data_IF_516943036833
#
_entry.id   IF_516943036833
#
_cell.length_a   1.000
_cell.length_b   1.000
_cell.length_c   1.000
_cell.angle_alpha   90.00
_cell.angle_beta   90.00
_cell.angle_gamma   90.00
#
_symmetry.space_group_name_H-M   'P 1'
#
loop_
_entity.id
_entity.type
_entity.pdbx_description
1 polymer ?
#
# COMPACT_ATOMS: atom_id res chain seq x y z
N UNK A 1 -9.19 -20.37 -29.20
CA UNK A 1 -9.16 -19.62 -28.33
C UNK A 1 -7.58 -19.57 -27.38
N UNK A 2 -6.38 -20.41 -27.24
CA UNK A 2 -5.19 -20.19 -27.05
C UNK A 2 -4.39 -18.45 -27.33
N UNK A 3 -4.97 -18.18 -28.67
CA UNK A 3 -3.96 -16.81 -28.84
C UNK A 3 -4.29 -15.73 -28.07
N UNK A 4 -5.69 -15.94 -27.37
CA UNK A 4 -6.21 -14.77 -26.51
C UNK A 4 -5.69 -14.86 -24.87
N UNK A 5 -5.40 -16.06 -24.99
CA UNK A 5 -4.23 -16.54 -23.31
C UNK A 5 -3.17 -15.73 -23.85
N UNK A 6 -2.79 -15.61 -24.89
CA UNK A 6 -1.03 -15.29 -24.96
C UNK A 6 -0.84 -13.87 -24.99
N UNK A 7 -2.41 -13.04 -25.82
CA UNK A 7 -1.73 -11.64 -25.47
C UNK A 7 -2.61 -11.39 -24.10
N UNK A 8 -3.10 -12.21 -23.66
CA UNK A 8 -3.62 -11.61 -21.88
C UNK A 8 -2.20 -11.98 -21.26
N UNK A 9 -1.38 -12.91 -21.36
CA UNK A 9 -0.14 -12.61 -20.57
C UNK A 9 0.74 -11.68 -21.03
N UNK A 10 0.88 -11.02 -22.64
CA UNK A 10 1.65 -10.22 -22.75
C UNK A 10 1.74 -8.58 -21.87
N UNK A 11 -0.17 -8.64 -21.76
CA UNK A 11 -0.70 -7.52 -21.54
C UNK A 11 -0.09 -7.22 -19.86
N UNK A 12 0.02 -8.72 -19.48
CA UNK A 12 -0.02 -8.63 -17.70
C UNK A 12 1.36 -8.31 -17.44
N UNK A 13 2.57 -9.19 -18.32
CA UNK A 13 3.81 -8.65 -18.14
C UNK A 13 4.09 -7.05 -18.13
N UNK A 14 3.45 -6.49 -19.27
CA UNK A 14 3.34 -4.96 -19.59
C UNK A 14 3.18 -4.38 -18.04
N UNK A 15 2.04 -4.74 -18.05
CA UNK A 15 1.50 -3.72 -16.06
C UNK A 15 2.74 -4.39 -14.49
N UNK A 16 3.25 -5.52 -15.12
CA UNK A 16 4.09 -6.55 -14.03
C UNK A 16 5.20 -5.16 -13.91
N UNK A 17 5.77 -5.03 -15.32
CA UNK A 17 6.80 -4.67 -15.65
C UNK A 17 6.76 -3.13 -15.28
N UNK A 18 5.51 -2.40 -15.65
CA UNK A 18 5.40 -0.61 -14.55
C UNK A 18 5.60 -0.97 -13.16
N UNK A 19 4.53 -1.80 -12.45
CA UNK A 19 4.42 -1.84 -11.58
C UNK A 19 6.08 -2.17 -10.66
N UNK A 20 6.86 -2.99 -11.34
CA UNK A 20 7.61 -3.14 -10.58
C UNK A 20 9.23 -1.53 -10.40
N UNK A 21 8.97 -0.94 -11.98
CA UNK A 21 9.45 0.06 -12.45
C UNK A 21 8.87 1.52 -11.52
N UNK A 22 7.83 1.42 -11.03
CA UNK A 22 6.94 2.06 -10.14
C UNK A 22 7.08 2.19 -8.68
N UNK A 23 7.08 0.94 -8.01
CA UNK A 23 7.86 0.10 -7.02
C UNK A 23 9.87 0.88 -6.91
N UNK A 24 9.95 0.21 -7.96
CA UNK A 24 11.55 0.88 -7.68
C UNK A 24 11.58 2.24 -7.43
N UNK A 25 11.17 3.46 -8.40
CA UNK A 25 11.24 4.94 -8.16
C UNK A 25 10.72 5.26 -6.36
N UNK A 26 9.62 4.45 -6.03
CA UNK A 26 8.82 4.81 -4.22
C UNK A 26 10.25 4.46 -3.71
N UNK A 27 10.48 3.07 -3.86
CA UNK A 27 11.51 2.60 -3.02
C UNK A 27 12.73 3.65 -2.62
N UNK A 28 13.34 3.74 -4.07
CA UNK A 28 14.55 5.19 -4.40
C UNK A 28 13.88 6.75 -3.23
N UNK A 29 12.61 6.74 -3.63
CA UNK A 29 12.02 8.36 -2.98
C UNK A 29 11.93 7.90 -1.59
N UNK A 30 11.43 6.87 -1.22
CA UNK A 30 11.50 6.18 0.47
C UNK A 30 12.88 6.55 1.07
N UNK A 31 13.55 5.37 0.22
CA UNK A 31 15.00 5.99 0.84
C UNK A 31 15.35 7.11 0.78
N UNK A 32 15.41 8.21 0.43
CA UNK A 32 15.73 9.41 0.05
C UNK A 32 15.40 10.53 1.37
N UNK A 33 13.89 9.89 2.15
CA UNK A 33 12.97 11.06 2.76
C UNK A 33 13.74 10.22 4.34
N UNK A 34 13.99 8.84 4.31
CA UNK A 34 14.40 8.05 5.66
C UNK A 34 16.03 8.95 5.90
N UNK A 35 17.13 8.63 5.08
CA UNK A 35 18.20 9.71 4.99
C UNK A 35 17.98 11.06 5.69
N UNK A 36 16.72 12.36 4.56
CA UNK A 36 16.85 12.97 5.17
C UNK A 36 16.30 13.64 6.66
N UNK A 37 15.34 12.09 7.17
CA UNK A 37 15.20 12.52 8.59
C UNK A 37 16.35 11.54 9.47
N UNK A 38 17.11 10.79 9.21
CA UNK A 38 17.92 10.48 10.18
C UNK A 38 19.16 11.83 10.14
N UNK A 39 19.42 12.57 8.94
CA UNK A 39 20.45 13.31 9.80
C UNK A 39 20.07 14.50 10.37
N UNK A 40 18.29 15.00 10.11
CA UNK A 40 17.62 15.59 10.86
C UNK A 40 17.68 15.04 12.65
N UNK A 41 17.65 14.05 12.44
CA UNK A 41 17.49 13.52 13.74
C UNK A 41 19.14 13.74 14.47
N UNK A 42 19.69 13.59 13.76
CA UNK A 42 21.46 13.06 13.86
C UNK A 42 21.85 14.97 14.30
N UNK A 43 21.46 15.68 14.54
CA UNK A 43 21.52 17.25 14.43
C UNK A 43 20.52 17.51 16.02
N UNK A 44 20.00 17.18 16.22
CA UNK A 44 19.42 17.32 17.41
C UNK A 44 18.21 17.59 17.18
N UNK A 45 17.61 17.27 16.52
CA UNK A 45 15.95 17.51 15.71
C UNK A 45 14.48 16.54 16.56
N UNK A 46 15.13 15.99 17.71
CA UNK A 46 14.61 15.01 18.38
C UNK A 46 13.07 15.34 19.16
N UNK A 47 13.17 16.89 19.56
CA UNK A 47 12.47 17.64 19.99
C UNK A 47 11.01 18.34 19.78
N UNK A 48 11.47 18.07 18.32
CA UNK A 48 10.21 18.58 17.26
C UNK A 48 8.90 18.05 17.15
N UNK A 49 7.45 17.78 17.44
CA UNK A 49 6.63 17.28 16.36
C UNK A 49 6.88 17.02 15.33
N UNK A 50 7.58 17.88 14.40
CA UNK A 50 7.78 17.46 13.25
C UNK A 50 8.53 16.27 12.78
N UNK A 51 9.34 16.01 13.77
CA UNK A 51 9.97 14.41 13.62
C UNK A 51 9.32 13.17 13.61
N UNK A 52 8.30 13.16 14.05
CA UNK A 52 7.30 11.95 14.25
C UNK A 52 6.33 12.09 13.10
N UNK A 53 6.08 13.12 12.34
CA UNK A 53 5.30 13.10 11.66
C UNK A 53 6.28 12.68 10.15
N UNK A 54 7.53 13.19 10.12
CA UNK A 54 8.46 13.14 9.08
C UNK A 54 8.67 11.17 9.61
N UNK A 55 8.55 10.49 10.15
CA UNK A 55 9.04 9.37 10.36
C UNK A 55 7.69 8.58 9.99
N UNK A 56 6.40 9.07 10.36
CA UNK A 56 4.85 8.61 9.57
C UNK A 56 5.44 8.65 8.49
N UNK A 57 5.50 9.49 7.82
CA UNK A 57 5.15 9.66 6.02
C UNK A 57 6.60 8.77 5.23
N UNK A 58 7.69 8.46 5.98
CA UNK A 58 8.59 7.51 5.52
C UNK A 58 8.23 6.19 5.49
N UNK A 59 7.41 5.81 6.68
CA UNK A 59 6.97 4.69 6.83
C UNK A 59 5.71 4.41 5.70
N UNK A 60 5.06 5.29 5.73
CA UNK A 60 3.98 5.22 5.04
C UNK A 60 4.42 5.25 3.19
N UNK A 61 5.91 5.82 2.89
CA UNK A 61 6.16 5.79 1.55
C UNK A 61 6.98 4.15 1.10
N UNK A 62 7.29 3.49 1.90
CA UNK A 62 7.95 2.16 2.39
C UNK A 62 6.69 1.69 2.22
N UNK A 63 5.67 1.32 3.18
CA UNK A 63 4.45 0.84 3.38
C UNK A 63 3.80 0.47 1.71
N UNK A 64 3.54 1.75 1.20
CA UNK A 64 2.87 1.90 -0.31
C UNK A 64 4.15 0.86 -1.06
N UNK A 65 5.26 1.37 -1.34
CA UNK A 65 6.27 0.27 -1.94
C UNK A 65 6.55 -1.07 -1.44
N UNK A 66 5.92 -1.32 -0.50
CA UNK A 66 5.38 -2.80 -0.86
C UNK A 66 4.70 -3.22 -0.81
N UNK A 67 3.33 -2.70 -0.61
CA UNK A 67 2.05 -3.17 -1.46
C UNK A 67 2.46 -3.03 -2.88
N UNK A 68 2.89 -2.40 -3.64
CA UNK A 68 2.89 -2.32 -5.17
C UNK A 68 3.71 -3.86 -5.65
N UNK A 69 5.16 -3.92 -4.51
CA UNK A 69 5.52 -5.01 -4.73
C UNK A 69 4.96 -6.38 -4.90
N UNK A 70 3.74 -6.27 -3.56
CA UNK A 70 3.18 -7.80 -3.83
C UNK A 70 2.14 -7.78 -4.72
N UNK A 71 1.67 -7.00 -4.83
CA UNK A 71 0.82 -6.26 -6.40
C UNK A 71 1.62 -7.01 -8.10
N UNK A 72 2.54 -6.42 -7.60
CA UNK A 72 3.52 -7.37 -9.28
C UNK A 72 3.80 -8.56 -8.64
N UNK A 73 4.19 -9.26 -7.75
CA UNK A 73 4.64 -10.44 -7.42
C UNK A 73 3.52 -11.37 -8.02
N UNK A 74 2.41 -11.12 -7.46
CA UNK A 74 1.22 -11.88 -7.33
C UNK A 74 0.56 -12.07 -8.41
N UNK A 75 0.65 -10.90 -9.25
CA UNK A 75 -0.07 -10.78 -10.86
C UNK A 75 1.27 -11.65 -11.90
N UNK A 76 2.58 -11.42 -11.37
CA UNK A 76 3.10 -12.18 -12.15
C UNK A 76 3.22 -13.72 -11.89
N UNK A 77 2.46 -14.04 -10.62
CA UNK A 77 2.31 -15.35 -10.33
C UNK A 77 1.36 -15.90 -10.50
N UNK A 78 0.44 -15.58 -10.48
CA UNK A 78 -1.34 -15.42 -11.46
C UNK A 78 -0.70 -16.44 -12.93
N UNK A 79 -0.66 -15.62 -13.46
CA UNK A 79 -0.71 -15.39 -15.15
C UNK A 79 0.71 -15.49 -15.93
N UNK A 80 2.19 -15.57 -15.12
CA UNK A 80 3.26 -16.02 -15.77
C UNK A 80 4.04 -17.05 -15.24
N UNK A 81 4.12 -17.43 -14.07
CA UNK A 81 4.42 -18.04 -13.83
C UNK A 81 4.74 -18.35 -12.76
N UNK A 82 4.35 -20.13 -12.04
CA UNK A 82 4.42 -20.12 -10.24
C UNK A 82 5.73 -20.12 -9.92
N UNK A 83 5.95 -19.26 -8.93
CA UNK A 83 6.64 -18.48 -7.64
C UNK A 83 6.75 -19.66 -6.59
N UNK A 84 8.04 -19.85 -6.24
CA UNK A 84 8.16 -20.86 -5.08
C UNK A 84 8.07 -19.98 -3.67
N UNK A 85 7.16 -19.28 -3.65
CA UNK A 85 6.87 -18.11 -2.76
C UNK A 85 6.25 -18.66 -1.16
N UNK A 86 6.70 -18.05 -0.05
CA UNK A 86 6.34 -18.70 1.26
C UNK A 86 4.53 -18.59 1.35
N UNK A 87 3.79 -19.61 2.35
CA UNK A 87 2.12 -19.34 1.64
C UNK A 87 1.43 -18.04 1.93
N UNK A 88 2.26 -17.37 2.67
CA UNK A 88 1.61 -16.10 3.02
C UNK A 88 1.55 -15.30 1.46
N UNK A 89 2.17 -15.29 0.54
CA UNK A 89 2.23 -14.54 -0.63
C UNK A 89 2.37 -15.36 -1.79
N UNK A 90 1.77 -17.02 -1.63
CA UNK A 90 1.86 -17.86 -2.78
C UNK A 90 0.00 -17.32 -3.21
N UNK A 91 0.18 -16.95 -4.71
CA UNK A 91 -1.78 -16.46 -5.23
C UNK A 91 -1.57 -17.64 -6.00
N UNK A 92 -2.72 -18.60 -5.89
CA UNK A 92 -3.43 -19.13 -6.93
C UNK A 92 -4.17 -18.94 -7.33
N UNK A 93 -5.55 -17.50 -7.13
CA UNK A 93 -6.55 -17.10 -7.60
C UNK A 93 -6.85 -15.42 -7.10
N UNK A 94 -7.08 -14.75 -8.21
CA UNK A 94 -7.47 -13.08 -8.43
C UNK A 94 -7.49 -12.92 -6.25
N UNK A 95 -8.45 -13.51 -5.85
CA UNK A 95 -9.28 -13.43 -4.32
C UNK A 95 -8.25 -13.63 -3.20
N UNK A 96 -7.35 -14.49 -3.90
CA UNK A 96 -5.99 -14.47 -2.67
C UNK A 96 -4.82 -13.64 -2.74
N UNK A 97 -4.35 -12.75 -3.75
CA UNK A 97 -4.16 -11.76 -4.17
C UNK A 97 -4.72 -10.54 -3.30
N UNK A 98 -6.01 -10.28 -3.06
CA UNK A 98 -6.88 -9.40 -2.20
C UNK A 98 -6.58 -9.47 -0.79
N UNK A 99 -6.37 -10.33 -0.19
CA UNK A 99 -5.80 -10.60 1.36
C UNK A 99 -4.57 -9.58 1.95
N UNK A 100 -3.65 -10.34 1.23
CA UNK A 100 -2.51 -9.36 1.79
C UNK A 100 -2.48 -7.55 1.34
N UNK A 101 -2.95 -7.54 -0.03
CA UNK A 101 -3.81 -6.31 -0.24
C UNK A 101 -3.80 -5.19 0.68
N UNK A 102 -5.33 -5.96 0.82
CA UNK A 102 -6.18 -5.35 1.84
C UNK A 102 -5.34 -5.32 3.70
N UNK A 103 -4.41 -6.54 4.10
CA UNK A 103 -3.85 -6.45 5.37
C UNK A 103 -3.02 -4.99 5.26
N UNK A 104 -2.10 -4.58 4.25
CA UNK A 104 -1.21 -3.69 4.26
C UNK A 104 -1.91 -2.65 4.29
N UNK A 105 -3.10 -2.18 3.35
CA UNK A 105 -3.89 -0.79 3.22
C UNK A 105 -4.67 -0.43 4.51
N UNK A 106 -5.04 -1.27 5.32
CA UNK A 106 -5.46 -1.23 6.77
C UNK A 106 -4.63 -0.63 7.49
N UNK A 107 -3.33 -1.07 7.12
CA UNK A 107 -2.26 -0.13 8.09
C UNK A 107 -2.00 1.54 7.43
N UNK A 108 -1.81 1.22 6.46
CA UNK A 108 -1.79 2.65 5.79
C UNK A 108 -2.69 3.95 6.05
N UNK A 109 -4.10 3.64 5.88
CA UNK A 109 -4.82 3.64 6.64
C UNK A 109 -5.25 4.31 8.12
N UNK A 110 -4.72 3.52 8.98
CA UNK A 110 -4.43 3.64 10.14
C UNK A 110 -3.17 4.88 10.49
N UNK A 111 -2.02 4.61 9.54
CA UNK A 111 -0.58 5.95 9.62
C UNK A 111 -1.15 6.70 9.22
N UNK A 112 -1.90 6.90 8.34
CA UNK A 112 -2.45 8.39 7.62
C UNK A 112 -3.36 9.14 8.73
N UNK A 113 -4.24 8.68 8.97
CA UNK A 113 -4.85 9.13 10.23
C UNK A 113 -4.31 9.47 11.66
N UNK A 114 -3.55 8.77 12.62
CA UNK A 114 -2.29 9.30 12.86
C UNK A 114 -1.17 10.32 12.63
N UNK A 115 -0.78 10.41 11.55
CA UNK A 115 -0.35 11.76 10.71
C UNK A 115 -0.96 12.94 10.66
N UNK A 116 -2.73 12.71 10.68
CA UNK A 116 -3.51 13.53 10.60
C UNK A 116 -3.99 14.46 11.49
N UNK A 117 -4.23 13.52 12.48
CA UNK A 117 -3.95 13.73 13.70
C UNK A 117 -3.17 14.68 14.31
N UNK A 118 -1.71 14.81 14.18
CA UNK A 118 -0.75 15.47 15.04
C UNK A 118 -0.45 16.85 13.51
N UNK A 119 -1.09 16.96 12.60
CA UNK A 119 -0.56 17.78 11.91
C UNK A 119 -1.78 19.01 12.06
N UNK A 120 -3.05 18.41 12.87
CA UNK A 120 -4.28 19.23 12.36
C UNK A 120 -5.13 19.55 13.85
N UNK A 121 -5.87 20.92 14.34
CA UNK A 121 -6.39 20.51 15.29
C UNK A 121 -7.33 19.36 15.52
N UNK A 122 -7.79 19.36 16.50
CA UNK A 122 -9.19 18.30 16.87
C UNK A 122 -10.06 18.14 16.41
N UNK A 123 -10.64 19.06 16.24
CA UNK A 123 -12.28 19.69 14.90
C UNK A 123 -11.75 19.14 13.37
N UNK A 124 -10.60 19.18 13.01
CA UNK A 124 -10.02 18.64 11.86
C UNK A 124 -9.95 17.62 11.28
N UNK A 125 -9.30 17.03 12.53
CA UNK A 125 -9.24 15.56 12.78
C UNK A 125 -10.66 14.65 12.79
N UNK A 126 -11.60 15.48 13.40
CA UNK A 126 -12.46 14.59 13.96
C UNK A 126 -13.00 14.88 12.60
N UNK A 127 -13.56 15.91 11.71
CA UNK A 127 -14.02 16.26 10.90
C UNK A 127 -13.38 14.89 9.08
N UNK A 128 -12.04 14.63 9.62
CA UNK A 128 -11.85 13.72 8.80
C UNK A 128 -11.73 12.40 8.93
N UNK A 129 -11.18 11.69 10.16
CA UNK A 129 -12.07 10.59 10.92
C UNK A 129 -13.20 10.31 10.68
N UNK A 130 -14.67 11.17 11.09
CA UNK A 130 -16.21 10.91 10.89
C UNK A 130 -15.82 10.48 9.02
N UNK A 131 -15.31 11.85 8.61
CA UNK A 131 -15.33 11.23 7.24
C UNK A 131 -15.40 9.72 6.04
N UNK A 132 -13.78 9.63 6.38
CA UNK A 132 -13.13 8.42 6.67
C UNK A 132 -13.77 7.10 7.25
N UNK A 133 -14.15 7.16 8.00
CA UNK A 133 -15.62 6.20 8.90
C UNK A 133 -16.49 5.86 8.01
N UNK A 134 -17.33 7.15 7.79
CA UNK A 134 -18.49 7.13 7.27
C UNK A 134 -18.36 6.21 5.55
N UNK A 135 -16.99 6.73 5.08
CA UNK A 135 -16.89 5.62 3.65
C UNK A 135 -16.70 4.35 4.17
N UNK A 136 -15.70 3.83 4.95
CA UNK A 136 -14.96 2.64 5.58
C UNK A 136 -16.26 2.16 5.54
N UNK A 137 -17.33 2.75 6.59
CA UNK A 137 -18.68 1.65 6.93
C UNK A 137 -19.57 1.37 5.58
N UNK A 138 -19.58 2.41 4.84
CA UNK A 138 -20.45 2.26 3.58
C UNK A 138 -19.59 1.10 2.51
N UNK A 139 -18.73 1.17 2.12
CA UNK A 139 -17.87 -0.33 1.57
C UNK A 139 -18.06 -1.48 2.00
N UNK A 140 -17.92 -1.19 3.41
CA UNK A 140 -18.12 -2.38 4.37
C UNK A 140 -19.45 -3.06 4.54
N UNK A 141 -20.20 -2.38 4.10
CA UNK A 141 -21.77 -2.61 3.99
C UNK A 141 -22.12 -2.82 2.67
N UNK A 142 -21.67 -2.37 1.66
CA UNK A 142 -21.60 -2.70 0.12
C UNK A 142 -21.06 -4.48 -0.30
N UNK A 143 -20.18 -4.38 0.44
CA UNK A 143 -19.38 -5.69 0.25
C UNK A 143 -20.32 -7.07 1.01
N UNK A 144 -20.41 -6.81 2.08
CA UNK A 144 -21.33 -7.81 2.92
C UNK A 144 -22.66 -7.98 2.66
N UNK A 145 -23.53 -7.04 1.51
CA UNK A 145 -24.54 -7.05 1.28
C UNK A 145 -24.68 -7.54 -0.93
N UNK A 146 -23.20 -7.32 -0.68
CA UNK A 146 -23.08 -7.78 -2.18
C UNK A 146 -22.57 -9.52 -2.20
N UNK A 147 -22.08 -9.68 -1.20
CA UNK A 147 -21.77 -11.15 -1.15
C UNK A 147 -23.26 -12.12 -0.85
N UNK A 148 -24.47 -11.49 -0.87
CA UNK A 148 -25.60 -12.33 -0.50
C UNK A 148 -26.47 -12.26 -1.93
N UNK A 149 -26.09 -11.71 -2.95
CA UNK A 149 -27.02 -11.23 -4.69
C UNK A 149 -26.37 -12.23 -5.61
#
# INVERSE_FOLDING_TARGET
MRSVFEHLRFLIVIAVCGLAVTTAVTLLWASGRAVELIVMLAHGGWRQDSAVISLLEVVDLFLVATVQLIVALGLFELFVADLHLPEWLTVRNLGDLKRPIIQVLVVVVVIKFVERMLMTGALDTLYFGTATAVVTIALALFIRFGEHA
#
